data_IF_367056309974
#
_entry.id   IF_367056309974
#
_cell.length_a   1.000
_cell.length_b   1.000
_cell.length_c   1.000
_cell.angle_alpha   90.00
_cell.angle_beta   90.00
_cell.angle_gamma   90.00
#
_symmetry.space_group_name_H-M   'P 1'
#
loop_
_entity.id
_entity.type
_entity.pdbx_description
1 polymer ?
#
# COMPACT_ATOMS: atom_id res chain seq x y z
N UNK A 1 -2.82 14.82 -17.49
CA UNK A 1 -1.79 14.47 -16.18
C UNK A 1 -2.61 14.29 -15.06
N UNK A 2 -2.54 13.08 -14.31
CA UNK A 2 -3.41 13.04 -12.90
C UNK A 2 -2.68 13.40 -11.63
N UNK A 3 -1.92 14.10 -11.82
CA UNK A 3 -1.34 14.67 -10.52
C UNK A 3 -1.71 15.76 -9.75
N UNK A 4 -1.50 16.08 -8.90
CA UNK A 4 -2.38 17.01 -7.98
C UNK A 4 -2.06 18.38 -8.31
N UNK A 5 -0.22 18.23 -8.81
CA UNK A 5 0.31 19.10 -9.26
C UNK A 5 1.19 18.94 -10.67
N UNK A 6 0.24 19.26 -11.18
CA UNK A 6 0.89 19.26 -13.00
C UNK A 6 2.56 20.23 -13.00
N UNK A 7 3.45 19.48 -13.75
CA UNK A 7 5.15 20.13 -14.09
C UNK A 7 5.69 20.28 -12.58
N UNK A 8 5.07 19.80 -11.26
CA UNK A 8 5.87 19.91 -9.73
C UNK A 8 6.63 18.23 -9.53
N UNK A 9 8.13 18.54 -9.16
CA UNK A 9 9.09 17.14 -9.14
C UNK A 9 8.15 16.85 -8.23
N UNK A 10 8.79 15.60 -7.25
CA UNK A 10 8.26 14.69 -6.39
C UNK A 10 9.53 13.47 -6.18
N UNK A 11 9.86 13.30 -5.28
CA UNK A 11 11.24 12.23 -4.99
C UNK A 11 10.84 10.78 -4.94
N UNK A 12 11.72 10.20 -5.57
CA UNK A 12 11.86 8.73 -5.21
C UNK A 12 11.48 8.28 -3.98
N UNK A 13 11.12 6.88 -3.56
CA UNK A 13 10.81 6.63 -2.11
C UNK A 13 11.14 4.76 -2.56
N UNK A 14 11.48 4.61 -1.15
CA UNK A 14 11.65 2.85 -1.26
C UNK A 14 10.60 2.42 -0.08
N UNK A 15 9.86 1.73 -0.06
CA UNK A 15 9.19 0.54 0.44
C UNK A 15 9.54 -0.44 1.02
N UNK A 16 9.27 -1.51 2.20
CA UNK A 16 9.76 -2.86 2.26
C UNK A 16 8.18 -3.35 3.28
N UNK A 17 7.72 -4.00 2.47
CA UNK A 17 6.20 -4.60 3.39
C UNK A 17 6.47 -6.16 3.14
N UNK A 18 5.74 -6.90 4.00
CA UNK A 18 5.92 -8.26 5.08
C UNK A 18 4.11 -8.60 4.82
N UNK A 19 4.67 -10.00 4.54
CA UNK A 19 3.56 -10.81 4.36
C UNK A 19 4.04 -12.67 4.75
N UNK A 20 3.56 -12.87 5.44
CA UNK A 20 3.45 -14.50 6.53
C UNK A 20 3.57 -15.29 5.40
N UNK A 21 4.32 -16.28 5.29
CA UNK A 21 4.72 -17.19 4.49
C UNK A 21 3.52 -18.46 4.35
N UNK A 22 2.29 -18.02 3.99
CA UNK A 22 1.07 -18.79 4.02
C UNK A 22 0.07 -18.95 2.58
N UNK A 23 -0.63 -19.73 2.22
CA UNK A 23 -1.21 -19.74 0.69
C UNK A 23 -2.14 -18.73 0.52
N UNK A 24 -2.91 -18.19 1.67
CA UNK A 24 -3.55 -16.66 1.37
C UNK A 24 -3.05 -15.85 0.89
N UNK A 25 -1.86 -15.55 2.09
CA UNK A 25 -0.96 -14.26 2.11
C UNK A 25 0.28 -14.02 0.43
N UNK A 26 0.24 -16.20 -0.06
CA UNK A 26 0.47 -15.68 -1.52
C UNK A 26 -0.17 -15.07 -2.21
N UNK A 27 -1.71 -15.27 -2.06
CA UNK A 27 -2.59 -15.48 -3.15
C UNK A 27 -2.71 -13.41 -2.94
N UNK A 28 -2.75 -13.01 -1.91
CA UNK A 28 -2.61 -11.29 -1.64
C UNK A 28 -1.28 -11.02 -2.26
N UNK A 29 0.40 -11.72 -2.44
CA UNK A 29 0.94 -11.08 -3.39
C UNK A 29 0.75 -11.06 -4.46
N UNK A 30 -0.34 -11.85 -5.25
CA UNK A 30 -0.04 -12.29 -6.55
C UNK A 30 -0.93 -10.63 -7.03
N UNK A 31 -2.06 -10.05 -6.04
CA UNK A 31 -2.96 -9.16 -6.54
C UNK A 31 -2.16 -7.60 -6.19
N UNK A 32 -1.04 -7.73 -4.97
CA UNK A 32 -0.20 -6.75 -5.28
C UNK A 32 0.55 -6.55 -6.34
N UNK A 33 0.72 -7.51 -6.78
CA UNK A 33 2.10 -7.25 -8.04
C UNK A 33 0.75 -6.66 -9.09
N UNK A 34 -0.12 -7.49 -9.06
CA UNK A 34 -1.03 -6.69 -10.37
C UNK A 34 -1.28 -5.23 -10.15
N UNK A 35 -1.78 -4.82 -8.55
CA UNK A 35 -1.85 -3.80 -8.02
C UNK A 35 -0.81 -2.61 -9.02
N UNK A 36 0.37 -2.93 -8.69
CA UNK A 36 1.66 -2.55 -8.76
C UNK A 36 1.80 -2.68 -10.66
N UNK A 37 1.61 -3.03 -11.16
CA UNK A 37 1.47 -3.31 -12.44
C UNK A 37 0.40 -2.77 -13.22
N UNK A 38 -0.80 -2.40 -12.58
CA UNK A 38 -2.42 -1.18 -13.16
C UNK A 38 -2.05 0.30 -12.42
N UNK A 39 -0.39 0.44 -11.41
CA UNK A 39 -0.31 1.41 -11.13
C UNK A 39 -1.03 2.04 -9.81
N UNK A 40 -1.55 0.89 -9.29
CA UNK A 40 -2.27 1.25 -8.36
C UNK A 40 -2.34 1.13 -6.82
N UNK A 41 -1.01 0.93 -6.43
CA UNK A 41 -0.20 0.92 -5.02
C UNK A 41 0.55 2.33 -4.78
N UNK A 42 1.03 2.93 -5.31
CA UNK A 42 1.56 4.54 -5.31
C UNK A 42 1.03 5.74 -5.69
N UNK A 43 0.00 6.53 -4.97
CA UNK A 43 0.37 7.71 -6.04
C UNK A 43 0.71 8.99 -5.62
N UNK A 44 1.10 10.28 -5.98
CA UNK A 44 1.60 10.71 -5.93
C UNK A 44 0.78 12.27 -5.24
N UNK A 45 0.58 12.52 -3.63
CA UNK A 45 -0.45 13.64 -3.00
C UNK A 45 0.37 14.33 -1.59
N UNK A 46 -0.44 14.04 -0.62
CA UNK A 46 -0.32 14.84 0.59
C UNK A 46 -0.06 13.40 1.05
N UNK A 47 0.59 13.29 2.28
CA UNK A 47 1.51 12.28 3.35
C UNK A 47 0.48 12.88 4.51
N UNK A 48 -0.44 11.77 4.93
CA UNK A 48 -1.46 11.37 5.75
C UNK A 48 -0.32 11.66 6.72
N UNK A 49 0.88 10.98 7.50
CA UNK A 49 1.75 11.17 8.75
C UNK A 49 2.26 12.38 8.42
N UNK A 50 2.79 12.84 7.72
CA UNK A 50 3.97 14.00 7.81
C UNK A 50 3.38 15.30 7.89
N UNK A 51 2.07 15.54 6.49
CA UNK A 51 1.55 16.81 6.31
C UNK A 51 2.03 17.46 4.62
N UNK A 52 2.73 16.68 4.28
CA UNK A 52 4.15 16.98 2.86
C UNK A 52 2.97 16.98 1.71
N UNK A 53 3.05 17.70 1.18
CA UNK A 53 2.36 17.71 -0.35
C UNK A 53 3.72 17.20 -1.19
N UNK A 54 2.92 16.52 -2.30
CA UNK A 54 3.89 16.56 -3.81
C UNK A 54 4.81 15.08 -3.06
N UNK A 55 4.57 14.39 -2.49
CA UNK A 55 4.91 13.26 -2.01
C UNK A 55 4.33 12.03 -2.62
N UNK A 56 5.17 10.98 -2.83
CA UNK A 56 4.85 9.64 -3.32
C UNK A 56 4.12 9.26 -1.56
N UNK A 57 2.68 8.09 -1.57
CA UNK A 57 1.86 7.84 -0.69
C UNK A 57 1.49 7.19 -0.62
N UNK A 58 0.96 5.91 -0.26
CA UNK A 58 0.12 5.09 -0.46
C UNK A 58 -1.42 4.98 -1.20
N UNK A 59 -1.45 4.32 -1.57
CA UNK A 59 -2.58 4.60 -2.40
C UNK A 59 -3.97 3.53 -2.43
N UNK A 60 -4.52 3.97 -0.48
CA UNK A 60 -5.28 3.44 0.17
C UNK A 60 -5.41 1.76 0.25
N UNK A 61 -3.98 0.98 -0.11
CA UNK A 61 -3.76 -0.64 0.12
C UNK A 61 -3.18 -0.11 0.98
N UNK A 62 -2.97 -0.69 2.10
CA UNK A 62 -2.47 -0.96 3.63
C UNK A 62 -2.17 -1.85 3.35
N UNK A 63 -0.51 -1.81 3.79
CA UNK A 63 1.26 -2.76 3.74
C UNK A 63 1.78 -2.72 4.96
N UNK A 64 1.86 -3.56 5.28
CA UNK A 64 2.30 -4.18 6.49
C UNK A 64 4.32 -4.04 6.52
N UNK A 65 4.64 -2.66 7.09
CA UNK A 65 5.68 -1.83 6.78
C UNK A 65 6.50 -2.42 7.93
N UNK A 66 6.37 -3.28 9.02
CA UNK A 66 6.94 -3.66 10.39
C UNK A 66 6.57 -5.31 10.29
N UNK A 67 7.57 -5.92 11.07
CA UNK A 67 7.04 -7.29 11.53
C UNK A 67 6.52 -7.45 12.47
N UNK A 68 6.35 -6.69 13.39
CA UNK A 68 6.23 -6.88 14.81
C UNK A 68 5.44 -5.37 15.46
N UNK A 69 4.82 -5.45 16.36
CA UNK A 69 4.14 -4.73 16.74
C UNK A 69 2.35 -4.26 17.02
N UNK A 70 1.88 -4.95 15.97
CA UNK A 70 0.45 -5.20 15.77
C UNK A 70 -0.02 -3.82 14.92
N UNK A 71 -1.29 -3.91 14.60
CA UNK A 71 -1.81 -3.11 13.82
C UNK A 71 -1.30 -1.73 14.15
N UNK A 72 -1.54 -0.96 15.90
CA UNK A 72 -1.20 0.33 15.74
C UNK A 72 0.79 0.77 15.00
N UNK A 73 1.13 -0.57 14.84
CA UNK A 73 2.56 0.07 14.06
C UNK A 73 2.46 -0.66 12.91
N UNK A 74 1.61 -0.88 12.25
CA UNK A 74 1.80 -1.32 10.73
C UNK A 74 2.32 -2.49 10.61
N UNK A 75 2.00 -3.43 11.64
CA UNK A 75 2.81 -4.94 12.02
C UNK A 75 1.88 -5.80 12.61
N UNK A 76 2.52 -6.67 12.69
CA UNK A 76 1.89 -8.54 13.57
C UNK A 76 2.16 -8.20 15.08
N UNK A 77 1.33 -9.05 15.69
CA UNK A 77 -0.17 -9.88 14.76
C UNK A 77 -1.00 -8.79 14.44
N UNK A 78 -1.72 -9.16 13.86
CA UNK A 78 -3.32 -8.51 12.83
C UNK A 78 -3.97 -9.75 12.22
N UNK A 79 -4.99 -10.50 12.66
CA UNK A 79 -5.90 -11.30 12.57
C UNK A 79 -6.88 -11.28 11.27
N UNK A 80 -7.10 -9.54 11.10
CA UNK A 80 -7.79 -9.16 10.38
C UNK A 80 -7.04 -8.80 8.60
N UNK A 81 -5.83 -8.13 8.65
CA UNK A 81 -4.95 -7.64 7.95
C UNK A 81 -5.26 -8.54 6.67
N UNK A 82 -4.81 -9.73 6.05
CA UNK A 82 -5.24 -10.23 5.52
C UNK A 82 -6.73 -10.20 4.21
N UNK A 83 -8.09 -10.56 5.30
CA UNK A 83 -9.03 -10.16 4.76
C UNK A 83 -9.43 -8.39 4.27
N UNK A 84 -8.84 -7.44 4.89
CA UNK A 84 -8.86 -6.61 4.99
C UNK A 84 -8.09 -5.86 3.81
N UNK A 85 -7.05 -6.28 3.33
CA UNK A 85 -5.94 -5.88 2.14
C UNK A 85 -6.79 -6.51 0.71
N UNK A 86 -7.43 -7.97 0.71
CA UNK A 86 -8.42 -8.21 -0.07
C UNK A 86 -9.36 -7.17 -0.27
N UNK A 87 -10.11 -6.77 0.33
CA UNK A 87 -11.25 -5.79 0.47
C UNK A 87 -10.98 -4.51 -0.25
N UNK A 88 -9.71 -3.62 -0.18
CA UNK A 88 -9.31 -2.99 -0.43
C UNK A 88 -8.67 -2.92 -1.93
N UNK A 89 -7.94 -4.14 -2.41
CA UNK A 89 -7.41 -4.26 -3.36
C UNK A 89 -8.95 -4.85 -4.37
N UNK A 90 -9.56 -5.61 -3.60
CA UNK A 90 -11.32 -5.21 -4.93
C UNK A 90 -12.37 -4.07 -5.01
N UNK A 91 -12.12 -3.53 -4.21
CA UNK A 91 -12.62 -1.81 -4.50
C UNK A 91 -11.53 -1.27 -5.37
N UNK A 92 -10.51 -1.45 -5.69
CA UNK A 92 -10.13 -1.12 -7.09
C UNK A 92 -10.12 -1.63 -8.04
N UNK A 93 -10.73 -2.62 -8.37
CA UNK A 93 -11.14 -3.96 -9.49
C UNK A 93 -10.02 -4.54 -9.44
N UNK A 94 -9.32 -5.02 -8.39
CA UNK A 94 -8.03 -5.84 -8.28
C UNK A 94 -8.76 -7.11 -7.66
N UNK A 95 -8.78 -8.23 -8.80
CA UNK A 95 -9.14 -9.66 -8.39
C UNK A 95 -8.21 -10.96 -8.67
#
# INVERSE_FOLDING_TARGET
ESHPNPGTPYHGTTRTAYLPENREARHVLSLLQKAFELQQIFTVGQSRTTGYDNVITWNDIHHKTNVNGGMENFGYPDKTYLNRVKQELAAKGIK
#
